data_IF_071195245521
#
_entry.id   IF_071195245521
#
_cell.length_a   1.000
_cell.length_b   1.000
_cell.length_c   1.000
_cell.angle_alpha   90.00
_cell.angle_beta   90.00
_cell.angle_gamma   90.00
#
_symmetry.space_group_name_H-M   'P 1'
#
loop_
_entity.id
_entity.type
_entity.pdbx_description
1 polymer ?
#
# COMPACT_ATOMS: atom_id res chain seq x y z
N UNK A 1 -1.24 13.48 35.68
CA UNK A 1 -2.31 13.05 35.39
C UNK A 1 -2.69 13.39 34.35
N UNK A 2 -3.69 14.15 33.86
CA UNK A 2 -4.42 14.84 33.39
C UNK A 2 -4.26 14.30 31.64
N UNK A 3 -2.55 15.12 31.99
CA UNK A 3 -1.76 15.43 30.53
C UNK A 3 -1.48 13.79 29.99
N UNK A 4 -1.25 12.83 30.76
CA UNK A 4 -0.52 11.84 30.28
C UNK A 4 -2.03 10.86 29.91
N UNK A 5 -2.87 10.99 30.55
CA UNK A 5 -4.09 10.23 30.24
C UNK A 5 -4.48 10.40 28.29
N UNK A 6 -4.10 11.91 28.28
CA UNK A 6 -4.23 12.81 27.07
C UNK A 6 -3.59 11.73 25.74
N UNK A 7 -2.51 12.06 26.22
CA UNK A 7 -1.00 11.72 25.23
C UNK A 7 -1.06 9.67 25.26
N UNK A 8 -1.23 9.53 25.98
CA UNK A 8 -2.02 7.32 25.86
C UNK A 8 -3.33 7.42 25.13
N UNK A 9 -3.97 8.45 25.21
CA UNK A 9 -5.32 8.59 24.27
C UNK A 9 -4.78 8.62 22.92
N UNK A 10 -4.23 9.28 22.86
CA UNK A 10 -3.92 10.29 21.31
C UNK A 10 -2.68 8.73 20.79
N UNK A 11 -2.02 7.95 21.51
CA UNK A 11 -0.73 7.02 20.73
C UNK A 11 -1.76 6.16 20.83
N UNK A 12 -2.34 5.63 21.28
CA UNK A 12 -4.03 4.43 20.82
C UNK A 12 -4.25 4.96 19.87
N UNK A 13 -5.14 5.73 19.50
CA UNK A 13 -5.82 6.47 18.28
C UNK A 13 -4.89 6.80 17.01
N UNK A 14 -3.73 6.95 17.08
CA UNK A 14 -2.62 6.81 16.03
C UNK A 14 -1.94 5.85 15.64
N UNK A 15 -2.05 4.84 16.61
CA UNK A 15 -1.59 3.16 16.07
C UNK A 15 -2.93 2.64 15.68
N UNK A 16 -4.28 3.09 16.32
CA UNK A 16 -5.27 1.88 15.60
C UNK A 16 -5.39 2.62 14.32
N UNK A 17 -5.17 3.80 13.74
CA UNK A 17 -5.49 4.45 12.71
C UNK A 17 -4.34 4.22 11.20
N UNK A 18 -3.29 3.73 11.97
CA UNK A 18 -2.18 3.34 11.21
C UNK A 18 -2.08 2.12 11.09
N UNK A 19 -2.73 0.77 11.84
CA UNK A 19 -2.79 -0.71 11.92
C UNK A 19 -4.50 -0.64 10.54
N UNK A 20 -5.11 -0.02 10.61
CA UNK A 20 -6.37 0.47 9.76
C UNK A 20 -6.02 1.05 8.43
N UNK A 21 -4.98 1.55 8.09
CA UNK A 21 -4.50 2.41 6.96
C UNK A 21 -3.60 1.53 6.10
N UNK A 22 -2.52 0.61 6.98
CA UNK A 22 -1.41 -0.10 6.48
C UNK A 22 -2.36 -2.14 6.38
N UNK A 23 -3.76 -2.06 6.81
CA UNK A 23 -4.89 -2.97 6.71
C UNK A 23 -5.12 -3.11 5.12
N UNK A 24 -6.00 -1.44 4.95
CA UNK A 24 -6.30 -1.27 3.52
C UNK A 24 -5.26 -0.44 2.39
N UNK A 25 -3.82 -0.52 2.67
CA UNK A 25 -2.80 -0.39 1.88
C UNK A 25 -2.33 -1.82 1.51
N UNK A 26 -2.17 -3.03 2.09
CA UNK A 26 -2.06 -4.33 2.03
C UNK A 26 -3.14 -4.51 1.55
N UNK A 27 -4.26 -4.74 1.27
CA UNK A 27 -5.56 -5.04 0.71
C UNK A 27 -5.52 -4.98 -1.17
N UNK A 28 -4.90 -3.31 -1.28
CA UNK A 28 -4.92 -2.47 -2.28
C UNK A 28 -3.73 -3.56 -2.89
N UNK A 29 -2.31 -3.35 -2.33
CA UNK A 29 -1.56 -3.83 -2.69
C UNK A 29 -1.74 -5.36 -3.45
N UNK A 30 -2.15 -6.32 -2.76
CA UNK A 30 -2.72 -8.08 -3.06
C UNK A 30 -3.29 -7.88 -4.08
N UNK A 31 -4.56 -6.94 -4.05
CA UNK A 31 -5.29 -6.73 -5.76
C UNK A 31 -4.26 -6.86 -6.75
N UNK A 32 -3.45 -5.75 -6.57
CA UNK A 32 -2.57 -4.36 -7.40
C UNK A 32 -1.41 -6.15 -8.36
N UNK A 33 -1.20 -7.00 -6.93
CA UNK A 33 -0.39 -8.33 -7.60
C UNK A 33 -1.06 -9.00 -8.13
N UNK A 34 -2.15 -9.20 -8.01
CA UNK A 34 -2.79 -10.80 -8.40
C UNK A 34 -3.47 -9.96 -9.55
N UNK A 35 -3.66 -8.55 -9.87
CA UNK A 35 -3.60 -8.28 -11.49
C UNK A 35 -2.81 -8.40 -12.42
N UNK A 36 -1.35 -7.92 -11.68
CA UNK A 36 -0.09 -8.01 -12.60
C UNK A 36 -0.07 -9.26 -12.72
N UNK A 37 -0.09 -10.44 -12.58
CA UNK A 37 -0.16 -11.80 -11.95
C UNK A 37 -0.97 -12.37 -12.91
N UNK A 38 -2.12 -12.40 -13.23
CA UNK A 38 -3.19 -12.49 -14.30
C UNK A 38 -2.56 -11.96 -15.38
N UNK A 39 -2.33 -10.55 -15.75
CA UNK A 39 -1.38 -10.00 -16.63
C UNK A 39 -0.63 -10.67 -17.43
N UNK A 40 0.48 -11.01 -16.34
CA UNK A 40 1.35 -11.93 -16.91
C UNK A 40 1.20 -12.92 -17.07
N UNK A 41 0.06 -14.04 -16.73
CA UNK A 41 0.07 -14.83 -17.33
C UNK A 41 -0.61 -15.36 -18.50
N UNK A 42 -1.53 -14.44 -19.05
CA UNK A 42 -2.23 -14.13 -20.30
C UNK A 42 -1.05 -13.53 -21.05
N UNK A 43 -0.34 -12.88 -20.65
CA UNK A 43 1.10 -12.89 -21.74
C UNK A 43 1.59 -14.04 -22.15
N UNK A 44 2.06 -14.72 -21.00
CA UNK A 44 3.34 -15.75 -21.18
C UNK A 44 2.57 -17.10 -21.61
N UNK A 45 1.34 -17.70 -21.17
CA UNK A 45 0.65 -18.69 -21.56
C UNK A 45 1.25 -19.96 -20.53
N UNK A 46 1.70 -19.43 -19.65
CA UNK A 46 2.33 -20.30 -18.71
C UNK A 46 1.61 -19.92 -16.96
N UNK A 47 1.59 -20.93 -16.26
CA UNK A 47 1.15 -20.52 -15.04
C UNK A 47 1.70 -20.28 -13.98
N UNK A 48 3.22 -20.29 -14.23
CA UNK A 48 4.31 -19.17 -13.68
C UNK A 48 4.44 -18.85 -14.50
N UNK A 49 4.25 -17.70 -14.72
CA UNK A 49 5.41 -16.60 -15.29
C UNK A 49 6.65 -16.57 -14.84
N UNK A 50 7.65 -16.76 -15.75
CA UNK A 50 9.28 -16.64 -15.55
C UNK A 50 9.83 -14.73 -15.45
N UNK A 51 10.73 -14.86 -14.54
CA UNK A 51 11.25 -13.44 -13.82
C UNK A 51 11.06 -12.22 -15.18
N UNK A 52 11.26 -12.61 -16.38
CA UNK A 52 11.29 -11.43 -17.48
C UNK A 52 9.42 -11.39 -17.61
N UNK A 53 8.65 -12.19 -18.00
CA UNK A 53 7.49 -11.75 -17.94
C UNK A 53 6.74 -11.04 -16.55
N UNK A 54 6.98 -11.41 -15.29
CA UNK A 54 6.89 -10.51 -14.24
C UNK A 54 7.16 -9.14 -14.33
N UNK A 55 8.47 -8.74 -14.64
CA UNK A 55 9.06 -7.41 -14.72
C UNK A 55 8.42 -6.83 -16.12
N UNK A 56 8.01 -7.50 -17.21
CA UNK A 56 7.31 -7.13 -18.11
C UNK A 56 6.25 -6.15 -18.08
N UNK A 57 5.40 -7.45 -17.02
CA UNK A 57 3.91 -6.95 -16.27
C UNK A 57 4.11 -5.78 -15.43
N UNK A 58 5.11 -5.53 -14.57
CA UNK A 58 5.64 -4.71 -13.86
C UNK A 58 5.84 -3.29 -14.33
N UNK A 59 6.20 -3.28 -15.51
CA UNK A 59 6.44 -2.45 -16.50
C UNK A 59 5.47 -2.04 -17.33
N UNK A 60 4.38 -2.75 -17.79
CA UNK A 60 2.77 -2.10 -18.16
C UNK A 60 2.11 -2.02 -16.72
N UNK A 61 2.22 -2.16 -15.36
CA UNK A 61 1.70 -1.83 -14.49
C UNK A 61 1.78 -0.30 -14.29
N UNK A 62 3.13 0.34 -14.42
CA UNK A 62 3.72 1.23 -14.15
C UNK A 62 3.83 2.32 -15.08
N UNK A 63 3.41 1.73 -16.96
CA UNK A 63 3.21 2.79 -17.93
C UNK A 63 1.75 2.92 -18.28
N UNK A 64 0.97 1.95 -18.00
CA UNK A 64 -0.54 1.78 -19.17
C UNK A 64 -1.17 2.01 -18.14
N UNK A 65 -2.44 2.91 -19.00
CA UNK A 65 -2.94 4.12 -18.14
C UNK A 65 -4.23 3.17 -17.34
N UNK A 66 -4.71 1.89 -17.58
CA UNK A 66 -5.76 0.78 -17.20
C UNK A 66 -5.52 0.55 -15.75
N UNK A 67 -4.30 1.25 -14.95
CA UNK A 67 -3.71 0.78 -14.02
C UNK A 67 -3.89 1.91 -13.21
N UNK A 68 -3.69 3.15 -13.63
CA UNK A 68 -3.45 4.44 -13.13
C UNK A 68 -4.45 4.81 -12.01
N UNK A 69 -5.76 4.35 -11.89
CA UNK A 69 -6.59 4.18 -10.80
C UNK A 69 -6.31 3.21 -9.50
N UNK A 70 -5.39 2.62 -9.90
CA UNK A 70 -4.76 1.02 -8.90
C UNK A 70 -3.33 2.36 -8.23
N UNK A 71 -2.42 2.62 -9.15
CA UNK A 71 -1.69 3.44 -8.72
C UNK A 71 -1.88 4.31 -7.87
N UNK A 72 -2.99 4.85 -8.14
CA UNK A 72 -3.32 6.63 -7.28
C UNK A 72 -3.80 5.79 -6.06
N UNK A 73 -4.68 5.03 -5.81
CA UNK A 73 -4.98 4.36 -4.78
C UNK A 73 -3.70 4.30 -4.16
N UNK A 74 -3.02 3.38 -4.42
CA UNK A 74 -1.94 2.62 -3.66
C UNK A 74 -1.09 4.15 -3.24
N UNK A 75 -1.04 4.92 -4.00
CA UNK A 75 0.11 5.89 -3.90
C UNK A 75 -0.58 6.86 -2.22
N UNK A 76 -2.07 7.09 -2.94
CA UNK A 76 -2.46 7.97 -1.51
C UNK A 76 -2.45 7.25 -0.36
N UNK A 77 -2.96 5.77 -0.44
CA UNK A 77 -2.66 5.27 1.13
C UNK A 77 -1.04 5.09 1.28
N UNK A 78 -0.04 4.83 0.43
CA UNK A 78 1.46 4.87 1.53
C UNK A 78 1.45 6.34 1.62
N UNK A 79 1.06 7.56 0.92
CA UNK A 79 1.12 8.85 1.27
C UNK A 79 0.42 8.82 2.61
N UNK A 80 -0.44 8.57 3.27
CA UNK A 80 -1.66 8.35 4.13
C UNK A 80 -0.66 7.69 5.40
N UNK A 81 -0.23 6.80 5.38
CA UNK A 81 0.47 5.83 6.04
C UNK A 81 1.87 6.86 6.19
N UNK A 82 2.42 7.22 5.39
CA UNK A 82 3.98 8.15 5.44
C UNK A 82 3.40 9.21 6.73
N UNK A 83 2.46 9.74 6.25
CA UNK A 83 2.31 10.72 6.97
C UNK A 83 2.03 10.67 8.32
N UNK A 84 1.25 9.31 8.23
CA UNK A 84 0.84 9.10 10.28
C UNK A 84 2.02 8.35 10.82
N UNK A 85 2.91 7.95 9.85
CA UNK A 85 4.79 7.45 10.56
C UNK A 85 4.99 8.74 10.81
N UNK A 86 5.37 9.80 10.10
CA UNK A 86 5.89 11.39 10.46
C UNK A 86 4.98 12.07 12.19
N UNK A 87 4.03 11.73 11.80
CA UNK A 87 3.47 12.61 12.66
C UNK A 87 3.53 11.64 14.42
N UNK A 88 3.63 10.41 14.32
CA UNK A 88 3.48 9.57 15.45
C UNK A 88 4.86 9.99 15.38
N UNK A 89 6.02 10.24 14.91
CA UNK A 89 7.32 10.29 14.96
C UNK A 89 7.85 11.94 15.75
N UNK A 90 6.83 12.81 15.32
CA UNK A 90 6.87 13.91 15.69
C UNK A 90 6.01 14.02 16.90
N UNK A 91 5.17 13.53 17.20
CA UNK A 91 4.49 13.42 18.55
C UNK A 91 5.14 12.74 20.24
N UNK A 92 6.17 12.27 19.06
CA UNK A 92 7.24 11.41 20.46
C UNK A 92 8.85 12.58 20.54
N UNK A 93 8.61 13.10 19.92
CA UNK A 93 9.90 14.30 20.29
C UNK A 93 9.63 14.89 20.89
#
# INVERSE_FOLDING_TARGET
>A
MRVEIVENALTIVLLGAQALAFAVWTLRMFRCLFRMRRHAVAMSGQAVPGMRATFAALRAFLRNTEFTNDRNALLRSTGLLLLLILLFTFTRS
#
